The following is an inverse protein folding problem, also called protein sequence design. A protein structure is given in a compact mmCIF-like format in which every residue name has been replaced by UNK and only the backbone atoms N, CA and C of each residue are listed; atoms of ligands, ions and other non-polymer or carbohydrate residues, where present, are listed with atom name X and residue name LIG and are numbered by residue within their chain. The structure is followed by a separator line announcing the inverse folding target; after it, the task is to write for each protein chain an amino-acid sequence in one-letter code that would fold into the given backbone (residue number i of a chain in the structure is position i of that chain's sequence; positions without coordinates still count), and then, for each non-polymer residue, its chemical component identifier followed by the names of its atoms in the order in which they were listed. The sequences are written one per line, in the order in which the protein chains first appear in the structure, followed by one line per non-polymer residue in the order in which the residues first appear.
data_IF_636799249071
#
_entry.id   IF_636799249071
#
_cell.length_a   1.000
_cell.length_b   1.000
_cell.length_c   1.000
_cell.angle_alpha   90.00
_cell.angle_beta   90.00
_cell.angle_gamma   90.00
#
_symmetry.space_group_name_H-M   'P 1'
#
loop_
_entity.id
_entity.type
_entity.pdbx_description
1 polymer ?
#
# COMPACT_ATOMS: atom_id res chain seq x y z
N UNK A 1 2.51 -6.64 -54.09
CA UNK A 1 3.55 -6.39 -53.48
C UNK A 1 3.32 -6.03 -52.00
N UNK A 2 3.15 -6.35 -50.82
CA UNK A 2 2.84 -6.76 -49.63
C UNK A 2 3.35 -5.61 -48.84
N UNK A 3 3.08 -5.13 -48.07
CA UNK A 3 3.81 -4.12 -47.21
C UNK A 3 3.04 -4.04 -45.89
N UNK A 4 3.45 -5.43 -44.91
CA UNK A 4 3.06 -5.47 -43.11
C UNK A 4 3.65 -5.02 -42.75
N UNK A 5 2.84 -3.75 -42.13
CA UNK A 5 3.48 -2.75 -41.46
C UNK A 5 3.75 -2.96 -40.25
N UNK A 6 5.16 -3.51 -39.54
CA UNK A 6 5.18 -3.73 -37.91
C UNK A 6 4.54 -3.16 -37.37
N UNK A 7 3.47 -3.16 -36.64
CA UNK A 7 2.95 -2.20 -35.41
C UNK A 7 4.17 -2.53 -34.76
N UNK A 8 4.67 -1.06 -34.02
CA UNK A 8 5.53 -0.91 -33.32
C UNK A 8 5.51 -0.85 -31.89
N UNK A 9 5.90 -1.12 -30.87
CA UNK A 9 6.13 -0.87 -29.38
C UNK A 9 4.83 -0.33 -28.94
N UNK A 10 4.52 -0.71 -27.84
CA UNK A 10 3.79 -0.45 -26.86
C UNK A 10 3.96 -1.60 -25.47
N UNK A 11 5.32 -1.38 -25.26
CA UNK A 11 5.72 -2.35 -23.56
C UNK A 11 5.01 -0.85 -22.84
N UNK A 12 3.87 -1.15 -22.51
CA UNK A 12 3.07 -0.30 -21.59
C UNK A 12 3.75 -0.13 -20.40
N UNK A 13 4.51 0.86 -20.02
CA UNK A 13 5.23 1.10 -18.77
C UNK A 13 3.42 0.69 -18.08
N UNK A 14 3.57 -0.17 -17.51
CA UNK A 14 2.27 -0.78 -16.71
C UNK A 14 2.99 -0.09 -14.85
N UNK A 15 2.41 1.29 -14.88
CA UNK A 15 2.52 1.70 -13.63
C UNK A 15 1.46 1.31 -12.94
N UNK A 16 1.95 0.26 -11.87
CA UNK A 16 0.85 0.15 -10.68
C UNK A 16 -0.11 1.29 -10.67
N UNK A 17 -1.51 0.98 -10.84
CA UNK A 17 -2.38 1.84 -10.47
C UNK A 17 -2.15 2.04 -9.07
N UNK A 18 -2.29 3.53 -8.43
CA UNK A 18 -1.67 4.04 -7.29
C UNK A 18 -2.32 3.55 -6.26
N UNK A 19 -3.24 2.87 -6.39
CA UNK A 19 -3.92 2.52 -4.99
C UNK A 19 -2.88 0.94 -4.78
N UNK A 20 -3.00 0.22 -5.67
CA UNK A 20 -1.80 -0.92 -5.31
C UNK A 20 -0.94 -0.49 -4.66
N UNK A 21 0.45 0.79 -5.21
CA UNK A 21 1.43 1.17 -4.65
C UNK A 21 1.12 1.49 -3.32
N UNK A 22 -0.32 2.63 -2.61
CA UNK A 22 -0.43 3.15 -1.54
C UNK A 22 -0.67 1.42 -0.48
N UNK A 23 -1.30 0.48 -1.13
CA UNK A 23 -1.64 -0.86 -0.48
C UNK A 23 -0.45 -1.66 0.02
N UNK A 24 0.61 -1.47 -0.84
CA UNK A 24 1.72 -2.33 -1.21
C UNK A 24 3.04 -1.26 0.21
N UNK A 25 2.60 -0.10 0.17
CA UNK A 25 3.30 0.85 1.24
C UNK A 25 2.50 0.82 2.69
N UNK A 26 1.37 0.44 2.61
CA UNK A 26 0.49 0.33 3.89
C UNK A 26 1.05 -1.16 4.19
N UNK A 27 1.08 -2.03 3.34
CA UNK A 27 1.56 -3.40 3.93
C UNK A 27 2.84 -3.66 4.17
N UNK A 28 3.70 -3.00 3.36
CA UNK A 28 5.26 -2.84 4.11
C UNK A 28 5.44 -2.08 5.65
N UNK A 29 4.98 -0.92 5.68
CA UNK A 29 4.48 -0.36 6.70
C UNK A 29 4.24 -1.34 7.82
N UNK A 30 3.15 -2.00 7.96
CA UNK A 30 2.36 -2.94 9.02
C UNK A 30 3.19 -4.16 8.92
N UNK A 31 3.94 -5.05 7.73
CA UNK A 31 5.19 -5.87 8.55
C UNK A 31 6.32 -5.33 9.21
N UNK A 32 6.53 -4.43 9.09
CA UNK A 32 7.49 -3.29 10.07
C UNK A 32 7.17 -3.13 11.42
N UNK A 33 5.67 -2.62 11.54
CA UNK A 33 5.50 -2.87 13.17
C UNK A 33 5.33 -4.04 13.50
N UNK A 34 4.87 -5.54 12.65
CA UNK A 34 4.94 -6.83 13.39
C UNK A 34 6.11 -7.38 13.70
N UNK A 35 7.12 -6.71 12.97
CA UNK A 35 8.60 -7.18 13.51
C UNK A 35 9.53 -6.66 14.39
N UNK A 36 9.31 -5.24 13.99
CA UNK A 36 9.76 -4.04 14.87
C UNK A 36 9.37 -4.06 16.26
N UNK A 37 7.86 -3.63 16.42
CA UNK A 37 7.00 -3.52 17.68
C UNK A 37 7.81 -2.17 17.83
N UNK A 38 7.50 -0.73 17.38
CA UNK A 38 8.54 -0.04 17.87
C UNK A 38 7.12 1.04 17.27
N UNK A 39 7.17 1.91 18.59
CA UNK A 39 6.32 3.61 17.99
C UNK A 39 6.88 3.93 16.72
N UNK A 40 7.97 3.80 16.68
CA UNK A 40 8.21 4.92 14.83
C UNK A 40 7.51 3.93 14.23
N UNK A 41 7.57 2.57 13.98
CA UNK A 41 6.93 2.16 12.72
C UNK A 41 5.41 1.61 13.33
N UNK A 42 4.87 1.99 14.11
CA UNK A 42 3.51 2.30 14.48
C UNK A 42 3.23 3.45 13.99
N UNK A 43 3.78 4.70 14.37
CA UNK A 43 3.26 6.31 13.39
C UNK A 43 3.63 6.03 12.21
N UNK A 44 4.31 5.36 11.84
CA UNK A 44 4.42 5.30 10.33
C UNK A 44 2.99 4.61 9.57
N UNK A 45 3.01 4.06 10.05
CA UNK A 45 1.90 2.93 9.68
C UNK A 45 0.69 3.83 10.15
N UNK A 46 0.48 4.45 10.78
CA UNK A 46 -0.81 4.97 11.04
C UNK A 46 -0.85 6.44 9.90
N UNK A 47 -0.06 6.81 10.04
CA UNK A 47 0.51 8.01 8.79
C UNK A 47 -0.21 7.97 7.47
N UNK A 48 0.63 6.39 7.11
CA UNK A 48 0.27 5.83 5.83
C UNK A 48 -1.36 5.29 5.66
N UNK A 49 -2.01 4.72 6.42
CA UNK A 49 -3.15 4.11 6.97
C UNK A 49 -4.29 5.48 6.78
N UNK A 50 -3.96 6.46 7.60
CA UNK A 50 -4.74 8.04 7.25
C UNK A 50 -4.79 8.29 5.88
N UNK A 51 -3.53 7.98 5.31
CA UNK A 51 -3.54 9.28 3.94
C UNK A 51 -4.64 8.30 2.86
N UNK A 52 -4.13 6.82 2.91
CA UNK A 52 -4.44 5.68 1.91
C UNK A 52 -6.02 5.83 2.34
N UNK A 53 -6.70 5.75 3.67
CA UNK A 53 -8.25 5.89 3.75
C UNK A 53 -8.88 7.30 2.94
N UNK A 54 -8.19 8.61 2.83
CA UNK A 54 -8.21 9.94 2.53
C UNK A 54 -8.25 10.10 1.37
N UNK A 55 -7.65 9.19 0.39
CA UNK A 55 -7.09 8.74 -0.75
C UNK A 55 -8.44 7.62 -1.56
N UNK A 56 -9.08 7.19 -0.54
CA UNK A 56 -9.85 6.38 -1.25
C UNK A 56 -9.75 5.11 -1.32
N UNK A 57 -8.18 5.11 -1.07
CA UNK A 57 -6.76 3.72 -1.88
C UNK A 57 -7.78 2.57 -0.73
N UNK A 58 -7.75 2.27 0.92
CA UNK A 58 -8.50 1.61 1.56
C UNK A 58 -9.80 1.27 1.64
N UNK A 59 -10.42 0.44 2.07
CA UNK A 59 -11.93 0.42 2.11
C UNK A 59 -11.88 0.47 3.99
N UNK A 60 -13.18 0.83 4.14
CA UNK A 60 -13.49 0.21 5.71
C UNK A 60 -13.37 -0.63 6.64
N UNK A 61 -13.25 -1.72 5.62
CA UNK A 61 -12.84 -3.07 6.26
C UNK A 61 -11.30 -3.17 6.70
N UNK A 62 -10.51 -2.48 5.60
CA UNK A 62 -9.08 -2.51 5.48
C UNK A 62 -8.68 -1.67 6.78
N UNK A 63 -9.21 -0.52 7.37
CA UNK A 63 -9.44 0.55 7.90
C UNK A 63 -9.75 -0.40 9.62
N UNK A 64 -10.45 -0.96 9.48
CA UNK A 64 -10.89 -1.36 11.03
C UNK A 64 -10.24 -2.43 11.21
N UNK A 65 -9.26 -3.28 9.93
CA UNK A 65 -8.37 -3.77 10.44
C UNK A 65 -6.86 -3.60 11.15
N UNK A 66 -6.66 -2.47 10.83
CA UNK A 66 -5.18 -1.69 10.94
C UNK A 66 -5.76 -1.08 12.63
N UNK A 67 -6.91 -0.97 12.61
CA UNK A 67 -7.22 0.09 13.92
C UNK A 67 -7.42 -1.28 14.91
N UNK A 68 -7.14 -2.39 14.71
CA UNK A 68 -7.46 -3.36 16.01
C UNK A 68 -6.16 -3.71 16.26
N UNK A 69 -4.90 -3.25 14.64
CA UNK A 69 -3.73 -3.90 14.52
C UNK A 69 -3.16 -3.22 15.52
N UNK A 70 -3.46 -1.59 15.52
CA UNK A 70 -2.93 -0.36 16.10
C UNK A 70 -3.13 -1.00 17.53
N UNK A 71 -4.37 -1.39 18.13
CA UNK A 71 -4.71 -1.50 19.53
C UNK A 71 -4.30 -2.82 20.30
N UNK A 72 -3.40 -3.40 19.71
CA UNK A 72 -2.65 -4.62 20.08
C UNK A 72 -1.20 -3.40 21.04
N UNK A 73 -1.61 -4.02 22.82
CA UNK A 73 -0.49 -3.25 23.41
C UNK A 73 0.87 -3.72 22.30
N UNK A 74 1.69 -2.99 22.62
CA UNK A 74 3.56 -2.85 22.44
C UNK A 74 4.07 -3.65 23.58
N UNK A 75 4.54 -5.10 23.35
CA UNK A 75 5.28 -5.78 24.12
C UNK A 75 6.56 -4.43 24.76
N UNK A 76 6.17 -4.45 26.55
CA UNK A 76 6.83 -3.32 26.65
C UNK A 76 8.55 -3.97 26.92
#
# INVERSE_FOLDING_TARGET
MKTEHPSSSNSKASTPPKNLLTIAMVGTALIGYLVQKTPDTRGRLESLASQAQIQGDLTASDEHVLTQILDTPLPQ
#
